data_IF_661540571334
#
_entry.id   IF_661540571334
#
_cell.length_a   1.000
_cell.length_b   1.000
_cell.length_c   1.000
_cell.angle_alpha   90.00
_cell.angle_beta   90.00
_cell.angle_gamma   90.00
#
_symmetry.space_group_name_H-M   'P 1'
#
loop_
_entity.id
_entity.type
_entity.pdbx_description
1 polymer ?
#
# COMPACT_ATOMS: atom_id res chain seq x y z
N UNK A 1 -5.50 -0.40 -2.57
CA UNK A 1 -4.32 -0.54 -2.17
C UNK A 1 -3.65 0.07 -2.72
N UNK A 2 -3.08 0.95 -2.90
CA UNK A 2 -2.29 1.97 -4.07
C UNK A 2 -0.82 1.21 -4.32
N UNK A 3 -0.78 0.98 -5.52
CA UNK A 3 0.45 0.42 -6.03
C UNK A 3 0.69 0.98 -7.33
N UNK A 4 1.95 1.83 -7.75
CA UNK A 4 1.67 2.43 -9.07
C UNK A 4 3.66 1.40 -10.14
N UNK A 5 3.99 0.05 -9.54
CA UNK A 5 4.65 -0.62 -10.19
C UNK A 5 3.83 -1.87 -11.47
N UNK A 6 3.85 -1.97 -12.21
CA UNK A 6 3.59 -2.90 -12.97
C UNK A 6 4.42 -4.28 -12.73
N UNK A 7 3.81 -5.12 -12.28
CA UNK A 7 4.64 -6.13 -11.64
C UNK A 7 4.05 -7.43 -12.83
N UNK A 8 4.70 -8.16 -13.55
CA UNK A 8 4.00 -8.89 -14.16
C UNK A 8 4.18 -10.33 -13.79
N UNK A 9 3.03 -11.07 -13.38
CA UNK A 9 2.84 -12.64 -12.37
C UNK A 9 2.11 -13.50 -13.33
N UNK A 10 2.70 -14.68 -13.49
CA UNK A 10 2.14 -15.99 -14.15
C UNK A 10 1.39 -16.79 -13.60
N UNK A 11 0.63 -16.11 -12.58
CA UNK A 11 -0.10 -16.81 -11.44
C UNK A 11 -1.67 -16.12 -11.42
N UNK A 12 -2.66 -16.94 -11.03
CA UNK A 12 -3.89 -16.59 -10.97
C UNK A 12 -4.13 -15.70 -9.73
N UNK A 13 -3.71 -15.94 -8.41
CA UNK A 13 -3.65 -15.01 -6.98
C UNK A 13 -2.75 -13.40 -7.40
N UNK A 14 -1.96 -13.68 -8.24
CA UNK A 14 -1.44 -11.94 -8.22
C UNK A 14 -2.23 -11.47 -9.51
N UNK A 15 -3.18 -11.59 -10.52
CA UNK A 15 -4.09 -10.98 -11.25
C UNK A 15 -5.07 -10.64 -10.68
N UNK A 16 -5.43 -11.81 -9.59
CA UNK A 16 -6.43 -11.44 -7.64
C UNK A 16 -6.07 -10.23 -7.75
N UNK A 17 -4.72 -10.16 -7.11
CA UNK A 17 -4.13 -8.84 -6.26
C UNK A 17 -4.32 -7.40 -6.88
N UNK A 18 -3.58 -8.05 -7.98
CA UNK A 18 -3.59 -6.57 -8.70
C UNK A 18 -5.09 -5.76 -8.59
N UNK A 19 -6.47 -6.65 -9.50
CA UNK A 19 -7.32 -6.08 -9.44
C UNK A 19 -8.15 -5.59 -8.14
N UNK A 20 -7.63 -6.21 -6.77
CA UNK A 20 -7.85 -5.85 -5.42
C UNK A 20 -7.28 -4.39 -5.02
N UNK A 21 -6.32 -4.20 -5.56
CA UNK A 21 -5.13 -3.33 -5.52
C UNK A 21 -5.79 -1.84 -6.28
N UNK A 22 -6.12 -2.16 -7.11
CA UNK A 22 -6.60 -1.04 -8.12
C UNK A 22 -8.23 -0.66 -7.67
N UNK A 23 -9.10 -1.54 -7.00
CA UNK A 23 -10.53 -1.31 -6.35
C UNK A 23 -9.95 -0.51 -4.84
N UNK A 24 -9.40 -1.35 -3.85
CA UNK A 24 -8.92 -0.29 -2.64
C UNK A 24 -8.44 0.79 -2.94
N UNK A 25 -7.66 1.34 -4.22
CA UNK A 25 -7.34 2.16 -4.45
C UNK A 25 -7.61 3.05 -4.83
N UNK A 26 -8.48 3.32 -5.98
CA UNK A 26 -9.82 3.83 -6.33
C UNK A 26 -10.55 4.58 -4.98
N UNK A 27 -10.96 3.61 -4.19
CA UNK A 27 -11.58 4.16 -2.97
C UNK A 27 -11.08 4.88 -2.06
N UNK A 28 -9.89 4.73 -1.87
CA UNK A 28 -9.04 5.07 -0.85
C UNK A 28 -8.88 6.99 -1.50
N UNK A 29 -8.39 6.93 -2.96
CA UNK A 29 -8.19 8.13 -3.28
C UNK A 29 -9.59 8.81 -3.50
N UNK A 30 -10.71 8.31 -3.37
CA UNK A 30 -12.10 9.10 -3.55
C UNK A 30 -12.30 9.44 -2.20
N UNK A 31 -12.07 8.56 -1.02
CA UNK A 31 -12.16 9.14 0.48
C UNK A 31 -11.45 10.19 0.59
N UNK A 32 -10.08 10.31 0.08
CA UNK A 32 -9.14 11.09 -0.02
C UNK A 32 -9.13 12.32 -0.40
N UNK A 33 -9.67 12.60 -1.59
CA UNK A 33 -10.18 13.82 -2.45
C UNK A 33 -11.47 14.44 -1.92
N UNK A 34 -12.27 13.59 -0.65
CA UNK A 34 -13.76 14.16 -0.10
C UNK A 34 -13.30 14.79 1.17
N UNK A 35 -11.96 14.16 1.65
CA UNK A 35 -11.01 14.95 2.83
C UNK A 35 -10.54 16.24 2.29
N UNK A 36 -9.89 16.30 1.53
CA UNK A 36 -9.06 17.78 0.93
C UNK A 36 -10.10 18.68 0.20
N UNK A 37 -11.41 18.24 -0.22
CA UNK A 37 -12.46 18.97 -0.47
C UNK A 37 -12.59 20.18 0.92
N UNK A 38 -12.22 19.36 1.98
CA UNK A 38 -12.54 20.05 3.16
C UNK A 38 -11.09 20.75 3.94
N UNK A 39 -10.07 21.33 3.13
CA UNK A 39 -8.90 21.78 3.29
C UNK A 39 -7.57 21.26 3.89
N UNK A 40 -8.41 20.05 4.20
CA UNK A 40 -7.76 19.32 5.12
C UNK A 40 -6.21 18.44 4.03
N UNK A 41 -4.97 18.34 4.87
CA UNK A 41 -3.98 18.10 4.04
C UNK A 41 -4.23 16.42 4.62
N UNK A 42 -3.66 15.77 3.32
CA UNK A 42 -3.98 14.00 3.27
C UNK A 42 -2.78 12.87 2.53
N UNK A 43 -1.77 13.02 3.63
CA UNK A 43 -0.99 12.36 2.97
C UNK A 43 -1.43 10.20 2.90
N UNK A 44 -1.31 9.94 2.08
CA UNK A 44 -1.55 8.51 1.80
C UNK A 44 -0.28 7.54 2.06
N UNK A 45 0.09 6.33 2.88
CA UNK A 45 0.91 5.79 2.77
C UNK A 45 0.27 4.38 2.38
N UNK A 46 0.97 3.17 1.56
CA UNK A 46 0.23 1.56 1.70
C UNK A 46 1.68 0.95 1.38
N UNK A 47 1.32 -0.54 1.19
CA UNK A 47 2.38 -1.79 1.49
C UNK A 47 2.99 -1.42 0.28
N UNK A 48 4.29 -1.48 -0.07
CA UNK A 48 5.02 -2.18 -1.21
C UNK A 48 5.27 -3.54 -1.68
N UNK A 49 5.84 -3.54 -2.83
CA UNK A 49 5.58 -5.33 -3.42
C UNK A 49 6.24 -5.77 -2.59
N UNK A 50 7.42 -5.55 -1.32
CA UNK A 50 7.96 -6.66 -0.53
C UNK A 50 6.86 -6.70 0.40
N UNK A 51 6.35 -5.70 0.78
CA UNK A 51 4.95 -6.58 1.72
C UNK A 51 4.18 -6.91 1.58
N UNK A 52 3.53 -7.01 -0.07
CA UNK A 52 2.51 -7.58 -0.59
C UNK A 52 2.89 -9.18 -0.42
N UNK A 53 4.30 -9.55 -0.91
CA UNK A 53 5.01 -10.57 -0.62
C UNK A 53 4.39 -11.15 0.95
N UNK A 54 4.87 -10.24 1.74
CA UNK A 54 5.65 -10.99 3.09
C UNK A 54 4.04 -10.79 3.52
N UNK A 55 3.01 -10.83 3.05
CA UNK A 55 1.49 -10.55 3.55
C UNK A 55 1.05 -11.48 2.53
N UNK A 56 1.51 -12.52 1.62
CA UNK A 56 0.88 -13.22 0.99
C UNK A 56 -0.46 -13.21 0.27
N UNK A 57 -1.41 -14.53 -0.49
CA UNK A 57 -2.32 -14.57 -0.73
C UNK A 57 -3.70 -14.41 0.83
N UNK A 58 -3.54 -15.08 1.68
CA UNK A 58 -4.19 -14.86 2.89
C UNK A 58 -3.42 -13.96 3.72
N UNK A 59 -4.42 -12.80 3.74
CA UNK A 59 -4.26 -11.54 4.99
C UNK A 59 -4.46 -12.20 6.48
N UNK A 60 -4.95 -13.74 6.69
CA UNK A 60 -5.32 -13.80 8.61
C UNK A 60 -4.70 -15.01 8.75
N UNK A 61 -3.55 -15.20 7.55
CA UNK A 61 -2.65 -16.29 7.86
C UNK A 61 -1.33 -15.41 9.17
N UNK A 62 -2.16 -15.97 10.32
CA UNK A 62 -1.41 -15.83 11.48
C UNK A 62 0.17 -16.36 11.68
N UNK A 63 0.33 -17.28 10.94
CA UNK A 63 1.96 -18.01 10.70
C UNK A 63 2.62 -16.97 9.81
N UNK A 64 2.31 -15.77 9.34
CA UNK A 64 2.79 -14.95 8.61
C UNK A 64 3.11 -13.62 9.29
N UNK A 65 2.71 -13.62 10.75
CA UNK A 65 2.39 -12.18 11.47
C UNK A 65 4.05 -11.84 12.39
N UNK A 66 4.78 -12.33 12.07
CA UNK A 66 5.98 -12.41 12.30
C UNK A 66 6.41 -11.60 11.47
N UNK A 67 6.58 -12.26 10.44
CA UNK A 67 7.36 -11.43 8.73
C UNK A 67 6.80 -9.86 8.41
N UNK A 68 5.72 -10.04 8.17
CA UNK A 68 4.69 -8.68 7.79
C UNK A 68 5.24 -8.13 9.01
N UNK A 69 5.19 -7.97 10.07
CA UNK A 69 5.62 -7.27 11.09
C UNK A 69 6.69 -6.50 10.91
N UNK A 70 8.30 -7.35 10.91
CA UNK A 70 9.63 -7.33 10.22
C UNK A 70 9.46 -6.33 9.37
N UNK A 71 8.87 -6.83 8.24
CA UNK A 71 8.68 -6.05 6.92
C UNK A 71 8.08 -4.37 6.77
N UNK A 72 7.15 -4.41 7.58
CA UNK A 72 6.54 -3.21 7.81
C UNK A 72 7.26 -2.07 9.02
N UNK A 73 7.88 -2.97 10.07
CA UNK A 73 8.89 -1.59 10.64
C UNK A 73 9.85 -0.97 9.59
N UNK A 74 10.55 -2.02 8.84
CA UNK A 74 11.36 -1.13 7.68
C UNK A 74 10.74 -0.52 6.58
N UNK A 75 9.88 -0.90 5.90
CA UNK A 75 8.63 -0.67 4.90
C UNK A 75 7.86 0.59 5.20
N UNK A 76 7.56 0.73 6.11
CA UNK A 76 6.37 1.79 6.96
C UNK A 76 7.51 2.87 7.31
N UNK A 77 8.33 3.18 7.37
CA UNK A 77 9.32 3.90 8.00
C UNK A 77 9.87 4.58 6.84
N UNK A 78 10.56 4.02 6.19
CA UNK A 78 10.90 4.27 4.71
C UNK A 78 9.90 4.93 3.66
N UNK A 79 8.73 4.76 3.74
CA UNK A 79 7.44 5.06 2.80
C UNK A 79 7.09 6.65 4.30
N UNK A 80 6.98 6.60 5.31
CA UNK A 80 6.91 8.17 5.91
C UNK A 80 7.91 8.64 5.21
N UNK A 81 9.15 8.28 5.37
CA UNK A 81 10.35 9.54 5.12
C UNK A 81 10.30 10.08 3.88
N UNK A 82 9.95 9.00 2.71
CA UNK A 82 9.70 9.61 1.36
C UNK A 82 8.64 10.49 1.35
N UNK A 83 7.44 10.15 2.06
CA UNK A 83 5.80 11.19 1.95
C UNK A 83 6.54 12.67 2.40
N UNK A 84 6.95 12.67 3.63
CA UNK A 84 7.80 13.69 4.24
C UNK A 84 8.46 14.68 3.47
N UNK A 85 9.57 13.80 2.59
CA UNK A 85 10.43 15.01 1.82
C UNK A 85 9.37 14.96 0.13
N UNK A 86 8.54 14.23 0.06
CA UNK A 86 7.97 14.95 -1.31
C UNK A 86 6.47 15.84 -0.93
N UNK A 87 6.43 16.03 0.70
CA UNK A 87 5.99 17.29 1.47
C UNK A 87 6.51 18.94 1.40
N UNK A 88 7.49 18.31 1.50
CA UNK A 88 9.08 19.73 1.55
C UNK A 88 8.98 20.13 0.35
N UNK A 89 9.17 19.11 -0.98
CA UNK A 89 9.05 19.73 -1.82
C UNK A 89 8.14 20.28 -2.50
N UNK A 90 7.22 20.71 -2.37
CA UNK A 90 5.87 21.49 -2.92
C UNK A 90 5.14 22.37 -2.23
#
# INVERSE_FOLDING_TARGET
MVSFKSDHPNTVAARLERRWREQVTRACLAEANMVRGLGVKVTIVGPGAEDLEAIGANLMDASRRAQVLESSMRTSTSAWREAALLAEAG
#
